data_IF_558389408958
#
_entry.id   IF_558389408958
#
_cell.length_a   1.000
_cell.length_b   1.000
_cell.length_c   1.000
_cell.angle_alpha   90.00
_cell.angle_beta   90.00
_cell.angle_gamma   90.00
#
_symmetry.space_group_name_H-M   'P 1'
#
loop_
_entity.id
_entity.type
_entity.pdbx_description
1 polymer ?
#
# COMPACT_ATOMS: atom_id res chain seq x y z
N UNK A 1 -10.86 17.16 2.55
CA UNK A 1 -10.48 16.24 3.83
C UNK A 1 -9.30 16.25 4.10
N UNK A 2 -9.16 16.27 5.90
CA UNK A 2 -7.87 16.10 6.50
C UNK A 2 -7.54 14.88 6.94
N UNK A 3 -6.05 14.93 7.40
CA UNK A 3 -6.18 13.85 7.80
C UNK A 3 -7.24 13.17 8.81
N UNK A 4 -7.09 11.71 9.58
CA UNK A 4 -7.96 11.44 10.20
C UNK A 4 -9.50 11.78 10.31
N UNK A 5 -10.06 12.41 8.71
CA UNK A 5 -11.04 12.39 8.20
C UNK A 5 -11.79 11.38 8.09
N UNK A 6 -13.30 10.93 8.53
CA UNK A 6 -13.38 10.00 8.66
C UNK A 6 -15.09 10.00 7.29
N UNK A 7 -15.33 9.21 6.45
CA UNK A 7 -16.65 9.40 5.77
C UNK A 7 -16.83 7.87 5.19
N UNK A 8 -18.17 7.90 6.26
CA UNK A 8 -19.09 6.59 6.00
C UNK A 8 -19.99 6.07 4.27
N UNK A 9 -19.84 5.40 3.96
CA UNK A 9 -20.54 5.18 2.84
C UNK A 9 -21.39 3.38 2.82
N UNK A 10 -22.62 3.90 2.95
CA UNK A 10 -22.86 2.70 3.17
C UNK A 10 -22.89 1.54 4.52
N UNK A 11 -22.35 0.39 4.32
CA UNK A 11 -21.91 -0.40 5.65
C UNK A 11 -20.34 -0.29 5.66
N UNK A 12 -19.93 0.72 5.06
CA UNK A 12 -18.06 0.79 4.89
C UNK A 12 -17.81 2.42 5.51
N UNK A 13 -16.24 1.88 6.40
CA UNK A 13 -16.05 3.17 6.56
C UNK A 13 -15.10 3.78 6.35
N UNK A 14 -14.76 4.81 5.32
CA UNK A 14 -13.44 5.37 4.83
C UNK A 14 -12.90 6.40 5.72
N UNK A 15 -11.48 5.95 6.09
CA UNK A 15 -10.74 6.98 6.99
C UNK A 15 -9.57 7.49 6.32
N UNK A 16 -9.51 8.58 6.39
CA UNK A 16 -8.09 9.03 5.40
C UNK A 16 -7.18 9.51 6.30
N UNK A 17 -5.92 8.99 6.09
CA UNK A 17 -4.66 8.71 7.04
C UNK A 17 -3.64 8.86 6.11
N UNK A 18 -2.33 9.82 7.36
CA UNK A 18 -1.15 10.78 6.69
C UNK A 18 -0.23 9.36 5.78
N UNK A 19 0.39 10.02 4.60
CA UNK A 19 1.38 9.47 4.15
C UNK A 19 2.59 10.56 4.12
N UNK A 20 4.11 10.24 3.43
CA UNK A 20 4.89 10.94 3.18
C UNK A 20 5.43 11.10 2.13
N UNK A 21 4.88 11.81 1.19
CA UNK A 21 4.59 12.26 -0.22
C UNK A 21 4.55 13.37 -0.65
N UNK A 22 4.26 13.86 -1.85
CA UNK A 22 4.29 15.13 -2.62
C UNK A 22 2.55 14.72 -3.54
N UNK A 23 2.16 16.32 -3.66
CA UNK A 23 1.32 15.94 -5.16
C UNK A 23 1.54 17.18 -6.07
N UNK A 24 1.05 16.59 -7.62
CA UNK A 24 1.38 17.56 -8.56
C UNK A 24 0.57 16.82 -9.76
N UNK A 25 -0.31 17.77 -10.89
CA UNK A 25 -1.22 17.60 -11.83
C UNK A 25 -0.19 18.37 -13.14
N UNK A 26 0.20 19.82 -13.02
CA UNK A 26 0.96 21.16 -13.43
C UNK A 26 2.17 21.46 -12.63
N UNK A 27 2.88 21.99 -13.54
CA UNK A 27 4.23 22.63 -12.58
C UNK A 27 3.36 23.73 -11.81
N UNK A 28 2.09 23.98 -12.23
CA UNK A 28 2.27 25.25 -11.09
C UNK A 28 1.23 24.67 -9.56
N UNK A 29 0.64 23.50 -9.93
CA UNK A 29 0.28 22.61 -8.77
C UNK A 29 0.65 22.00 -7.67
N UNK A 30 2.18 22.04 -7.36
CA UNK A 30 2.95 21.26 -6.54
C UNK A 30 2.12 21.42 -5.24
N UNK A 31 1.82 20.41 -4.28
CA UNK A 31 1.41 20.39 -2.92
C UNK A 31 -0.18 21.20 -2.77
N UNK A 32 -0.59 21.15 -3.76
CA UNK A 32 -2.26 22.39 -3.91
C UNK A 32 -2.69 21.16 -3.07
N UNK A 33 -3.25 19.59 -3.38
CA UNK A 33 -3.68 18.90 -2.61
C UNK A 33 -3.24 17.83 -1.76
N UNK A 34 -4.21 17.40 -0.97
CA UNK A 34 -3.55 16.42 0.15
C UNK A 34 -3.02 15.19 0.07
N UNK A 35 -1.89 14.47 0.02
CA UNK A 35 -1.54 13.19 -0.26
C UNK A 35 -2.12 12.37 1.04
N UNK A 36 -1.93 10.60 1.11
CA UNK A 36 -2.50 9.98 1.60
C UNK A 36 -2.72 8.84 1.56
N UNK A 37 -2.45 7.69 2.59
CA UNK A 37 -3.47 6.41 3.07
C UNK A 37 -4.86 6.64 2.63
N UNK A 38 -5.38 5.00 3.10
CA UNK A 38 -6.56 4.87 3.23
C UNK A 38 -6.72 3.73 4.67
N UNK A 39 -7.54 4.08 5.40
CA UNK A 39 -8.56 2.84 6.15
C UNK A 39 -9.32 2.53 5.47
N UNK A 40 -9.62 1.47 5.41
CA UNK A 40 -11.13 0.99 4.69
C UNK A 40 -11.38 -0.15 6.31
N UNK A 41 -12.67 0.45 6.66
CA UNK A 41 -13.16 -0.40 7.00
C UNK A 41 -14.96 -1.01 6.74
N UNK A 42 -15.08 -2.23 6.83
CA UNK A 42 -15.85 -2.79 6.28
C UNK A 42 -16.56 -3.84 7.63
N UNK A 43 -17.75 -4.00 8.35
CA UNK A 43 -18.03 -4.61 9.37
C UNK A 43 -16.63 -4.69 10.18
N UNK A 44 -15.77 -5.85 10.89
CA UNK A 44 -15.11 -6.17 11.88
C UNK A 44 -13.77 -5.96 11.04
N UNK A 45 -13.70 -5.68 9.54
CA UNK A 45 -12.55 -5.96 8.73
C UNK A 45 -11.83 -4.76 8.43
N UNK A 46 -10.68 -4.49 8.37
CA UNK A 46 -9.93 -3.37 8.14
C UNK A 46 -8.69 -3.48 7.12
N UNK A 47 -8.95 -3.10 6.18
CA UNK A 47 -7.72 -2.80 4.74
C UNK A 47 -6.65 -1.29 5.20
N UNK A 48 -5.75 -1.76 5.06
CA UNK A 48 -4.91 -0.12 5.12
C UNK A 48 -4.61 -0.19 3.39
N UNK A 49 -4.94 0.92 2.96
CA UNK A 49 -4.01 0.86 1.95
C UNK A 49 -3.36 2.29 2.18
N UNK A 50 -1.65 2.20 1.71
CA UNK A 50 -1.15 3.23 2.42
C UNK A 50 -0.94 4.11 1.25
N UNK A 51 -1.28 3.85 -0.19
CA UNK A 51 -0.63 5.02 -1.44
C UNK A 51 0.39 5.19 -1.82
N UNK A 52 1.14 5.69 -2.11
CA UNK A 52 2.61 6.06 -2.30
C UNK A 52 3.13 7.15 -1.23
N UNK A 53 4.16 6.34 -0.35
CA UNK A 53 4.60 7.30 0.50
C UNK A 53 6.07 6.60 0.59
N UNK A 54 7.05 6.88 1.55
CA UNK A 54 8.04 6.57 1.97
C UNK A 54 7.87 6.60 3.23
N UNK A 55 9.00 5.69 3.61
CA UNK A 55 9.29 5.32 4.86
C UNK A 55 9.54 6.27 6.13
N UNK A 56 8.53 6.18 7.51
CA UNK A 56 9.24 7.20 8.71
C UNK A 56 8.77 6.22 9.74
N UNK A 57 9.68 5.95 10.20
CA UNK A 57 8.91 5.11 11.62
C UNK A 57 8.15 5.92 12.59
N UNK A 58 8.23 6.99 12.86
CA UNK A 58 7.01 7.82 13.27
C UNK A 58 5.82 7.81 12.58
N UNK A 59 5.67 7.60 11.50
CA UNK A 59 4.70 7.53 10.06
C UNK A 59 3.37 6.65 10.82
N UNK A 60 4.78 5.31 10.36
CA UNK A 60 3.91 3.41 11.06
C UNK A 60 3.53 3.72 12.04
N UNK A 61 4.39 3.90 13.43
CA UNK A 61 3.99 3.44 14.49
C UNK A 61 3.20 4.61 15.12
N UNK A 62 2.78 5.51 14.45
CA UNK A 62 1.27 6.79 15.04
C UNK A 62 0.39 5.82 13.93
N UNK A 63 0.35 5.58 12.99
CA UNK A 63 -0.69 4.84 12.47
C UNK A 63 -1.13 3.37 12.68
N UNK A 64 -0.22 2.65 13.15
CA UNK A 64 -0.40 1.38 14.73
C UNK A 64 -1.69 1.91 15.46
N UNK A 65 -0.57 3.05 16.15
CA UNK A 65 -1.31 3.43 17.21
C UNK A 65 -2.54 3.86 17.46
N UNK A 66 -3.06 4.48 16.04
CA UNK A 66 -4.45 5.21 16.28
C UNK A 66 -5.27 4.06 15.27
N UNK A 67 -4.93 3.35 14.47
CA UNK A 67 -5.61 2.54 13.22
C UNK A 67 -6.35 1.12 13.97
N UNK A 68 -5.30 0.58 15.02
CA UNK A 68 -5.14 -0.37 15.94
C UNK A 68 -5.17 -1.61 15.07
N UNK A 69 -5.85 -2.94 14.82
CA UNK A 69 -5.99 -3.94 14.51
C UNK A 69 -5.95 -3.56 12.90
N UNK A 70 -5.05 -4.45 12.12
CA UNK A 70 -5.19 -4.16 10.20
C UNK A 70 -4.97 -5.74 10.16
N UNK A 71 -6.55 -5.91 9.14
CA UNK A 71 -6.20 -7.57 8.63
C UNK A 71 -5.08 -7.47 7.60
N UNK A 72 -5.62 -5.99 6.20
CA UNK A 72 -4.36 -6.75 4.94
C UNK A 72 -3.80 -5.16 5.32
N UNK A 73 -2.64 -4.99 4.76
CA UNK A 73 -2.10 -3.92 4.32
C UNK A 73 -1.16 -3.97 2.77
N UNK A 74 -2.10 -3.10 1.93
CA UNK A 74 -1.45 -2.54 0.96
C UNK A 74 -0.29 -1.72 0.92
N UNK A 75 1.20 -2.50 0.61
CA UNK A 75 1.96 -1.43 0.76
C UNK A 75 3.25 -1.35 -0.52
N UNK A 76 3.27 -0.06 -1.02
CA UNK A 76 3.74 0.18 -2.28
C UNK A 76 5.33 -0.43 -2.22
N UNK A 77 5.80 -0.82 -3.08
CA UNK A 77 7.48 -1.19 -3.44
C UNK A 77 8.38 -0.84 -4.66
N UNK A 78 7.30 -0.02 -5.25
CA UNK A 78 8.21 0.31 -6.48
C UNK A 78 8.30 1.65 -6.81
N UNK A 79 8.82 2.15 -7.71
CA UNK A 79 9.58 4.00 -7.66
C UNK A 79 10.05 4.23 -7.10
N UNK A 80 11.32 3.43 -7.02
CA UNK A 80 12.10 3.76 -5.85
C UNK A 80 13.67 4.18 -6.03
N UNK A 81 13.86 4.34 -7.39
CA UNK A 81 15.33 4.63 -7.56
C UNK A 81 15.07 5.75 -8.63
N UNK A 82 16.25 6.46 -8.71
CA UNK A 82 17.22 6.69 -8.00
C UNK A 82 17.27 7.27 -6.10
N UNK A 83 17.32 6.35 -5.72
CA UNK A 83 17.54 7.31 -3.65
C UNK A 83 17.48 8.30 -3.26
N UNK A 84 18.38 9.14 -3.80
CA UNK A 84 18.75 10.03 -3.60
C UNK A 84 17.47 11.16 -3.55
N UNK A 85 16.27 10.75 -4.29
CA UNK A 85 15.53 11.73 -5.04
C UNK A 85 14.26 10.61 -4.44
N UNK A 86 13.81 9.64 -4.54
CA UNK A 86 12.70 8.80 -4.32
C UNK A 86 12.41 8.52 -2.98
N UNK A 87 13.99 8.51 -2.11
CA UNK A 87 13.51 8.13 -0.46
C UNK A 87 12.76 9.23 0.34
N UNK A 88 12.50 10.46 -0.21
CA UNK A 88 11.18 11.40 0.52
C UNK A 88 9.91 11.11 0.48
N UNK A 89 9.53 10.31 -0.98
CA UNK A 89 8.49 10.10 -1.65
C UNK A 89 7.97 8.62 -1.77
N UNK A 90 8.78 7.59 -2.38
CA UNK A 90 8.89 6.24 -2.01
C UNK A 90 9.48 5.38 -1.14
N UNK A 91 8.69 4.37 -0.81
CA UNK A 91 9.14 3.48 0.41
C UNK A 91 10.00 2.36 -1.22
N UNK A 92 11.39 1.82 -0.76
CA UNK A 92 11.97 1.03 -1.38
C UNK A 92 11.71 -0.77 -0.91
N UNK A 93 11.19 -2.29 -1.40
CA UNK A 93 11.22 -3.40 -0.56
C UNK A 93 11.47 -3.11 0.92
N UNK A 94 12.31 -3.12 1.00
CA UNK A 94 12.96 -3.36 2.85
C UNK A 94 12.57 -2.65 3.38
N UNK A 95 11.97 -1.09 3.11
CA UNK A 95 11.72 -0.27 3.69
C UNK A 95 9.62 -0.55 3.72
N UNK A 96 9.60 -0.86 2.85
CA UNK A 96 7.75 -1.43 2.99
C UNK A 96 7.96 -3.32 3.93
N UNK A 97 8.47 -3.80 3.95
CA UNK A 97 8.83 -4.61 5.04
C UNK A 97 8.93 -4.00 6.55
N UNK A 98 9.55 -3.20 6.13
CA UNK A 98 9.64 -2.74 7.72
C UNK A 98 8.39 -2.18 8.17
N UNK A 99 7.81 -1.07 7.29
CA UNK A 99 6.46 -0.95 7.93
C UNK A 99 5.47 -2.14 8.00
N UNK A 100 5.45 -3.39 7.08
CA UNK A 100 4.58 -4.20 7.68
C UNK A 100 4.95 -4.67 9.22
N UNK A 101 6.22 -4.51 9.38
CA UNK A 101 6.60 -5.45 10.49
C UNK A 101 6.24 -3.88 11.57
N UNK A 102 6.11 -2.90 11.04
CA UNK A 102 6.00 -1.59 12.92
C UNK A 102 4.24 -1.41 12.26
N UNK A 103 3.79 -1.84 11.29
CA UNK A 103 1.46 -1.86 11.42
C UNK A 103 1.26 -3.42 11.66
N UNK A 104 2.23 -4.34 12.42
CA UNK A 104 1.42 -5.67 12.63
C UNK A 104 0.22 -6.10 11.82
N UNK A 105 0.23 -6.08 10.56
CA UNK A 105 -1.28 -6.66 10.04
C UNK A 105 -1.07 -8.23 10.31
N UNK A 106 -2.51 -8.80 9.81
CA UNK A 106 -2.15 -10.20 9.66
C UNK A 106 -2.02 -10.58 8.43
N UNK A 107 -1.75 -10.05 7.39
CA UNK A 107 -1.01 -9.99 5.77
C UNK A 107 -0.85 -8.21 5.61
N UNK A 108 0.33 -8.40 4.47
CA UNK A 108 0.41 -7.80 3.71
C UNK A 108 0.65 -7.77 1.98
N UNK A 109 0.05 -6.56 0.85
CA UNK A 109 0.27 -7.15 -0.46
C UNK A 109 0.98 -5.81 -1.04
N UNK A 110 1.82 -6.57 -1.74
CA UNK A 110 2.64 -5.48 -2.39
C UNK A 110 1.99 -4.79 -3.62
N UNK A 111 2.17 -3.53 -3.87
CA UNK A 111 1.13 -2.97 -4.63
C UNK A 111 2.71 -2.11 -5.41
N UNK A 112 2.02 -1.08 -6.06
CA UNK A 112 3.03 0.01 -6.82
C UNK A 112 4.06 -0.46 -7.80
N UNK A 113 3.98 -1.76 -8.07
CA UNK A 113 4.86 -2.46 -8.51
C UNK A 113 4.32 -3.28 -10.07
N UNK A 114 5.55 -3.42 -11.31
CA UNK A 114 5.05 -4.28 -12.67
C UNK A 114 4.19 -3.39 -13.56
N UNK A 115 3.84 -2.69 -13.06
CA UNK A 115 2.54 -1.80 -14.14
C UNK A 115 3.20 -0.83 -15.36
N UNK A 116 3.68 0.07 -14.38
CA UNK A 116 4.54 1.23 -14.88
C UNK A 116 5.86 0.96 -14.72
N UNK A 117 6.70 1.70 -15.57
CA UNK A 117 8.42 2.00 -14.87
C UNK A 117 8.04 3.58 -14.58
N UNK A 118 8.42 3.91 -13.49
CA UNK A 118 8.01 5.23 -12.66
C UNK A 118 9.54 5.40 -12.43
N UNK A 119 10.17 5.02 -12.10
CA UNK A 119 11.84 5.01 -11.14
C UNK A 119 12.33 3.90 -12.07
N UNK A 120 13.81 4.50 -11.78
CA UNK A 120 14.69 3.52 -12.68
C UNK A 120 15.24 2.08 -12.59
N UNK A 121 14.74 1.35 -11.36
CA UNK A 121 15.21 0.22 -11.25
C UNK A 121 13.68 -0.80 -12.51
N UNK A 122 14.49 -1.98 -12.79
CA UNK A 122 13.31 -2.55 -13.40
C UNK A 122 12.37 -3.64 -12.61
N UNK A 123 10.76 -4.17 -12.78
CA UNK A 123 10.21 -5.04 -12.58
C UNK A 123 10.77 -6.44 -12.15
N UNK A 124 11.85 -6.60 -12.84
CA UNK A 124 12.40 -7.70 -11.88
C UNK A 124 13.12 -7.57 -10.68
N UNK A 125 13.79 -6.74 -10.69
CA UNK A 125 14.23 -6.30 -9.31
C UNK A 125 13.47 -6.07 -8.17
N UNK A 126 12.60 -5.37 -8.58
CA UNK A 126 11.82 -5.49 -7.36
C UNK A 126 11.52 -6.23 -6.98
N UNK A 127 11.09 -7.16 -7.40
CA UNK A 127 10.44 -8.44 -7.28
C UNK A 127 11.37 -9.65 -6.37
N UNK A 128 12.72 -9.55 -6.82
CA UNK A 128 13.91 -10.15 -6.54
C UNK A 128 14.07 -9.12 -4.50
N UNK A 129 14.23 -7.59 -4.66
CA UNK A 129 14.54 -6.93 -3.63
C UNK A 129 13.90 -7.45 -2.64
N UNK A 130 11.96 -7.49 -2.97
CA UNK A 130 11.47 -7.97 -2.23
C UNK A 130 11.36 -9.13 -1.69
N UNK A 131 11.65 -9.90 -2.28
CA UNK A 131 11.63 -11.37 -1.97
C UNK A 131 13.05 -11.95 -0.95
N UNK A 132 14.01 -10.89 -0.97
CA UNK A 132 15.19 -10.89 -0.03
C UNK A 132 14.76 -10.29 1.23
N UNK A 133 14.10 -9.21 0.62
CA UNK A 133 13.76 -8.24 2.07
C UNK A 133 13.10 -9.22 2.97
N UNK A 134 11.98 -9.98 2.54
CA UNK A 134 11.00 -10.81 3.27
C UNK A 134 11.68 -12.16 3.94
N UNK A 135 12.84 -12.56 3.00
CA UNK A 135 13.26 -13.90 3.67
C UNK A 135 14.38 -13.75 4.63
N UNK A 136 15.26 -12.35 4.62
CA UNK A 136 15.77 -11.59 5.67
C UNK A 136 15.28 -11.61 6.97
N UNK A 137 14.33 -10.96 6.74
CA UNK A 137 12.95 -10.60 8.09
C UNK A 137 12.51 -11.61 8.36
N UNK A 138 12.63 -12.70 7.53
CA UNK A 138 11.52 -14.08 7.66
C UNK A 138 10.04 -14.10 7.64
N UNK A 139 9.47 -12.81 7.20
CA UNK A 139 8.02 -12.80 6.83
C UNK A 139 7.59 -13.61 6.26
N UNK A 140 6.47 -13.73 6.97
CA UNK A 140 5.66 -15.48 6.03
C UNK A 140 3.87 -15.07 5.89
N UNK A 141 3.80 -13.96 6.06
CA UNK A 141 2.19 -12.79 5.41
C UNK A 141 2.67 -11.58 4.78
N UNK A 142 3.53 -11.66 4.11
CA UNK A 142 3.58 -11.02 3.28
C UNK A 142 3.95 -11.28 1.96
N UNK A 143 2.93 -10.85 0.35
CA UNK A 143 2.93 -11.51 -0.60
C UNK A 143 3.18 -10.35 -2.01
N UNK A 144 3.53 -10.83 -2.64
CA UNK A 144 4.12 -10.71 -3.89
C UNK A 144 3.15 -10.75 -4.80
N UNK A 145 2.08 -9.99 -5.22
CA UNK A 145 1.06 -10.36 -6.53
C UNK A 145 2.13 -10.21 -7.60
N UNK A 146 1.64 -11.29 -8.65
CA UNK A 146 2.41 -11.51 -9.98
C UNK A 146 0.91 -10.44 -10.99
N UNK A 147 1.51 -9.55 -11.42
CA UNK A 147 0.45 -8.71 -12.17
C UNK A 147 0.89 -8.85 -13.58
N UNK A 148 1.79 -10.37 -14.03
CA UNK A 148 1.54 -10.31 -15.57
C UNK A 148 0.24 -10.76 -16.14
N UNK A 149 -0.18 -10.46 -17.42
CA UNK A 149 -0.81 -10.65 -17.89
C UNK A 149 -1.66 -12.05 -17.89
N UNK A 150 -0.86 -13.53 -18.04
CA UNK A 150 -1.21 -14.59 -17.79
C UNK A 150 -1.42 -14.92 -16.62
N UNK A 151 -0.98 -14.69 -15.21
CA UNK A 151 -1.45 -15.15 -14.01
C UNK A 151 -2.54 -15.05 -13.40
N UNK A 152 -3.11 -15.97 -13.34
CA UNK A 152 -4.43 -16.07 -12.16
C UNK A 152 -4.39 -15.75 -11.07
N UNK A 153 -3.30 -14.92 -10.06
CA UNK A 153 -3.24 -14.39 -9.48
C UNK A 153 -3.81 -12.77 -9.26
N UNK A 154 -4.33 -12.38 -9.71
CA UNK A 154 -4.56 -11.62 -10.35
C UNK A 154 -6.70 -11.61 -9.44
N UNK A 155 -6.80 -12.62 -9.48
CA UNK A 155 -7.70 -13.28 -8.36
C UNK A 155 -7.30 -13.57 -6.88
N UNK A 156 -6.29 -13.15 -6.49
CA UNK A 156 -5.70 -13.35 -5.07
C UNK A 156 -6.23 -12.57 -4.33
N UNK A 157 -6.40 -11.66 -4.66
CA UNK A 157 -7.27 -10.20 -4.19
C UNK A 157 -8.87 -10.71 -3.81
N UNK A 158 -9.58 -11.65 -4.94
CA UNK A 158 -10.70 -12.14 -4.10
C UNK A 158 -10.09 -13.37 -3.44
N UNK A 159 -9.28 -14.18 -3.55
CA UNK A 159 -9.17 -15.28 -2.43
C UNK A 159 -9.17 -14.95 -1.17
N UNK A 160 -8.27 -13.85 -0.94
CA UNK A 160 -8.18 -13.33 0.50
C UNK A 160 -9.60 -13.01 0.90
N UNK A 161 -10.33 -12.50 -0.18
CA UNK A 161 -11.63 -11.25 1.08
C UNK A 161 -12.75 -11.92 0.02
N UNK A 162 -12.85 -13.12 -0.55
CA UNK A 162 -14.22 -13.85 -0.71
C UNK A 162 -14.93 -14.68 -0.49
N UNK A 163 -13.86 -14.84 1.00
CA UNK A 163 -14.64 -15.99 1.85
C UNK A 163 -16.18 -15.18 2.23
N UNK A 164 -16.04 -13.45 2.62
CA UNK A 164 -16.99 -12.54 2.85
C UNK A 164 -17.29 -10.96 2.69
N UNK A 165 -16.89 -10.65 1.16
CA UNK A 165 -16.77 -9.48 0.99
C UNK A 165 -17.52 -9.00 -0.22
N UNK A 166 -18.55 -8.53 -0.35
CA UNK A 166 -19.56 -8.90 -1.36
C UNK A 166 -18.55 -7.40 -2.50
N UNK A 167 -18.83 -8.02 -4.42
CA UNK A 167 -18.74 -8.01 -5.26
C UNK A 167 -18.04 -6.40 -5.47
N UNK A 168 -18.59 -5.22 -4.06
CA UNK A 168 -18.32 -3.76 -4.62
C UNK A 168 -16.88 -3.55 -3.98
N UNK A 169 -16.38 -4.63 -3.24
CA UNK A 169 -15.02 -3.74 -2.15
C UNK A 169 -13.99 -4.59 -2.61
N UNK A 170 -14.46 -5.84 -3.72
CA UNK A 170 -13.55 -6.73 -4.52
C UNK A 170 -12.73 -5.42 -5.65
N UNK A 171 -14.05 -4.89 -6.23
CA UNK A 171 -14.10 -4.20 -7.38
C UNK A 171 -12.85 -2.80 -6.82
N UNK A 172 -13.01 -2.04 -5.25
CA UNK A 172 -11.91 -1.16 -5.06
C UNK A 172 -10.88 -1.44 -4.56
N UNK A 173 -10.76 -2.59 -3.97
CA UNK A 173 -9.26 -3.69 -4.09
C UNK A 173 -8.64 -3.22 -5.28
N UNK A 174 -9.38 -4.06 -6.69
CA UNK A 174 -8.77 -3.99 -7.87
C UNK A 174 -8.40 -2.83 -8.37
N UNK A 175 -8.91 -1.48 -7.75
CA UNK A 175 -8.70 -0.38 -8.43
C UNK A 175 -7.46 -0.05 -8.22
N UNK A 176 -7.45 -0.12 -6.17
CA UNK A 176 -6.08 0.03 -5.73
C UNK A 176 -4.62 -0.71 -6.17
N UNK A 177 -5.03 -1.75 -6.36
CA UNK A 177 -3.96 -2.80 -7.09
C UNK A 177 -3.25 -2.10 -7.74
N UNK A 178 -3.87 -1.17 -9.04
CA UNK A 178 -3.45 -0.89 -10.34
C UNK A 178 -2.53 0.48 -10.18
N UNK A 179 -2.93 1.23 -8.75
CA UNK A 179 -2.25 2.26 -8.31
C UNK A 179 -1.54 2.28 -7.21
#
# INVERSE_FOLDING_TARGET
MQWWDETPVAQTNFQFVPAQHSSGRTFASKNKTVWSGWVIEYKDKKLYFAGDTAYETELFTMLKQKIGHINLAALPIGAYTPRDYMRFEHMKPEEAVQAHIDLMPDASIAIHCGTFHLGDETSNLIGIDTKNAIAERKINNFKLLDNRPNDRNFRIANTIISDNIHDNLSAVIDLMIIF
#
